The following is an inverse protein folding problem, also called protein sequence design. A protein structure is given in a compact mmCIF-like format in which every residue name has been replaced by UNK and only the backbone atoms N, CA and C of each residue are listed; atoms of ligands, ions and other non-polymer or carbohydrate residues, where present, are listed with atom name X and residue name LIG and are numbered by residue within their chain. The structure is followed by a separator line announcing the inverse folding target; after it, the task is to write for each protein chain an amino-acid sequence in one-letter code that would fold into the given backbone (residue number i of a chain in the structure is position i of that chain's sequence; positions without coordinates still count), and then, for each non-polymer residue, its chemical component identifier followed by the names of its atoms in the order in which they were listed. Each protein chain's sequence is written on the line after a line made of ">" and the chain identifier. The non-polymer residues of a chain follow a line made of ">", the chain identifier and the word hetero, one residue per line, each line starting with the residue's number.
data_IF_169392402648
#
_entry.id   IF_169392402648
#
_cell.length_a   1.000
_cell.length_b   1.000
_cell.length_c   1.000
_cell.angle_alpha   90.00
_cell.angle_beta   90.00
_cell.angle_gamma   90.00
#
_symmetry.space_group_name_H-M   'P 1'
#
loop_
_entity.id
_entity.type
_entity.pdbx_description
1 polymer ?
#
# COMPACT_ATOMS: atom_id res chain seq x y z
N UNK A 1 -1.54 12.48 -0.96
CA UNK A 1 -0.70 11.30 0.64
C UNK A 1 -1.97 10.27 0.73
N UNK A 2 -3.43 10.35 0.93
CA UNK A 2 -4.46 9.93 0.85
C UNK A 2 -4.54 8.85 0.06
N UNK A 3 -5.38 9.06 -0.58
CA UNK A 3 -4.77 8.38 -2.24
C UNK A 3 -3.78 7.46 -1.96
N UNK A 4 -2.47 7.52 -1.82
CA UNK A 4 -1.63 6.26 -1.72
C UNK A 4 -1.85 5.52 -0.83
N UNK A 5 -1.88 6.40 0.36
CA UNK A 5 -2.66 5.47 1.69
C UNK A 5 -4.18 4.49 1.12
N UNK A 6 -5.11 4.66 0.83
CA UNK A 6 -6.25 3.78 0.22
C UNK A 6 -5.76 2.96 -0.47
N UNK A 7 -4.93 3.34 -1.31
CA UNK A 7 -4.63 2.13 -2.42
C UNK A 7 -3.34 0.96 -1.56
N UNK A 8 -2.94 0.87 -0.84
CA UNK A 8 -2.02 0.05 0.15
C UNK A 8 -3.06 -0.40 0.93
N UNK A 9 -4.47 -0.03 1.32
CA UNK A 9 -5.01 -0.63 2.60
C UNK A 9 -5.76 -1.49 1.44
N UNK A 10 -6.57 -0.99 0.36
CA UNK A 10 -6.98 -1.91 -0.59
C UNK A 10 -6.50 -2.90 -0.68
N UNK A 11 -5.28 -3.41 -0.55
CA UNK A 11 -4.86 -4.46 -1.15
C UNK A 11 -3.88 -5.37 0.53
N UNK A 12 -4.12 -4.67 1.32
CA UNK A 12 -3.34 -5.23 2.66
C UNK A 12 -3.98 -6.73 2.96
N UNK A 13 -5.62 -6.82 2.56
CA UNK A 13 -5.86 -8.50 3.34
C UNK A 13 -4.92 -9.32 1.94
N UNK A 14 -4.58 -9.37 1.23
CA UNK A 14 -3.49 -9.70 0.30
C UNK A 14 -2.44 -10.47 1.51
N UNK A 15 -1.79 -9.69 1.80
CA UNK A 15 -0.37 -9.90 3.01
C UNK A 15 -1.07 -10.49 4.28
N UNK A 16 -2.09 -9.54 4.95
CA UNK A 16 -2.86 -10.67 6.47
C UNK A 16 -3.47 -11.66 5.97
N UNK A 17 -3.87 -12.19 4.96
CA UNK A 17 -4.47 -13.92 4.48
C UNK A 17 -3.13 -14.55 4.40
N UNK A 18 -2.11 -13.99 4.37
CA UNK A 18 -0.72 -14.94 4.49
C UNK A 18 0.15 -14.90 5.10
N UNK A 19 -0.02 -13.97 5.97
CA UNK A 19 1.20 -13.33 7.17
C UNK A 19 0.44 -12.90 8.38
N UNK A 20 -0.74 -13.35 8.96
CA UNK A 20 -1.38 -13.33 9.93
C UNK A 20 -0.83 -12.87 11.59
N UNK A 21 0.61 -12.95 11.93
CA UNK A 21 1.35 -12.75 12.87
C UNK A 21 2.26 -11.51 12.78
N UNK A 22 2.18 -10.56 11.40
CA UNK A 22 3.07 -9.52 10.82
C UNK A 22 2.36 -8.68 10.95
N UNK A 23 1.84 -7.48 11.72
CA UNK A 23 1.35 -6.57 11.46
C UNK A 23 2.30 -4.57 10.62
N UNK A 24 3.15 -5.66 10.47
CA UNK A 24 4.38 -4.40 10.16
C UNK A 24 3.82 -3.14 9.00
N UNK A 25 2.84 -4.02 8.08
CA UNK A 25 2.68 -3.42 6.82
C UNK A 25 1.22 -2.82 7.38
N UNK A 26 0.14 -3.18 7.97
CA UNK A 26 -1.08 -2.57 8.49
C UNK A 26 -0.58 -0.90 9.23
N UNK A 27 0.75 -1.20 10.67
CA UNK A 27 1.21 -0.46 10.89
C UNK A 27 1.74 0.95 10.44
N UNK A 28 2.33 0.52 8.58
CA UNK A 28 2.74 1.54 8.01
C UNK A 28 1.30 2.33 7.56
N UNK A 29 0.52 2.08 6.97
CA UNK A 29 -0.69 2.57 6.72
C UNK A 29 -1.16 3.44 7.45
N UNK A 30 -0.99 3.20 9.12
CA UNK A 30 -1.76 3.68 10.08
C UNK A 30 -1.21 5.14 9.99
N UNK A 31 0.21 4.42 10.55
CA UNK A 31 1.42 5.26 10.51
C UNK A 31 1.44 6.88 9.62
N UNK A 32 1.21 6.52 8.25
CA UNK A 32 0.28 7.20 7.23
C UNK A 32 -0.60 7.76 6.94
N UNK A 33 -1.60 7.81 7.76
CA UNK A 33 -2.65 8.34 8.36
C UNK A 33 -2.32 9.49 9.36
N UNK A 34 -1.67 8.97 10.97
CA UNK A 34 -1.35 9.45 11.35
C UNK A 34 -0.60 11.07 11.18
N UNK A 35 0.45 10.75 10.24
CA UNK A 35 0.86 11.84 9.83
C UNK A 35 0.52 12.78 9.22
N UNK A 36 -0.47 12.27 7.87
CA UNK A 36 -1.59 12.74 7.02
C UNK A 36 -2.45 13.66 8.85
N UNK A 37 -3.07 13.46 9.61
CA UNK A 37 -3.68 14.18 10.66
C UNK A 37 -2.79 14.98 11.42
N UNK A 38 -1.60 15.32 11.01
CA UNK A 38 -0.48 16.06 11.70
C UNK A 38 -0.27 15.33 13.33
N UNK A 39 -0.76 13.88 13.81
CA UNK A 39 -0.56 13.58 14.79
C UNK A 39 0.62 12.67 14.63
N UNK A 40 1.88 12.66 13.71
CA UNK A 40 2.58 11.86 13.81
C UNK A 40 3.82 12.40 13.42
N UNK A 41 4.96 11.82 13.85
CA UNK A 41 6.78 12.87 13.42
C UNK A 41 6.78 12.34 12.07
N UNK A 42 7.48 13.14 11.32
CA UNK A 42 8.05 12.24 9.48
C UNK A 42 9.05 11.07 9.79
N UNK A 43 9.69 11.12 10.72
CA UNK A 43 10.93 9.86 11.10
C UNK A 43 9.95 8.96 11.49
N UNK A 44 8.83 9.29 12.19
CA UNK A 44 8.16 7.75 12.89
C UNK A 44 7.17 7.27 11.64
N UNK A 45 6.64 7.85 11.23
CA UNK A 45 6.49 7.58 9.71
C UNK A 45 7.35 6.46 8.71
N UNK A 46 8.34 7.13 8.42
CA UNK A 46 9.66 6.76 7.52
C UNK A 46 10.14 5.59 8.48
N UNK A 47 10.19 5.05 9.73
CA UNK A 47 10.20 4.16 10.42
C UNK A 47 9.39 3.36 10.14
N UNK A 48 7.94 3.47 10.04
CA UNK A 48 7.51 2.08 10.02
C UNK A 48 7.32 1.84 8.38
N UNK A 49 7.86 2.86 7.68
CA UNK A 49 8.04 2.63 6.00
C UNK A 49 8.76 1.51 5.99
N UNK A 50 10.16 1.16 6.96
CA UNK A 50 11.17 0.61 6.65
C UNK A 50 10.71 -0.49 6.93
N UNK A 51 9.75 -0.84 8.26
CA UNK A 51 9.52 -1.91 9.21
C UNK A 51 8.61 -2.84 8.02
N UNK A 52 7.78 -1.96 6.63
CA UNK A 52 6.52 -2.84 6.22
C UNK A 52 8.13 -3.54 5.24
N UNK A 53 8.84 -2.40 4.24
CA UNK A 53 9.43 -2.91 3.61
C UNK A 53 10.49 -4.32 3.97
N UNK A 54 10.88 -4.14 5.17
CA UNK A 54 11.37 -5.57 6.12
C UNK A 54 10.36 -6.52 6.08
N UNK A 55 8.80 -6.49 6.25
CA UNK A 55 8.28 -7.48 5.87
C UNK A 55 8.17 -7.98 4.46
N UNK A 56 7.64 -7.20 3.63
CA UNK A 56 8.01 -7.30 2.59
C UNK A 56 8.65 -8.59 1.85
N UNK A 57 10.02 -8.17 2.58
CA UNK A 57 11.58 -9.59 2.19
C UNK A 57 11.21 -10.84 3.28
N UNK A 58 10.46 -10.82 4.37
CA UNK A 58 10.38 -11.78 5.01
C UNK A 58 8.94 -12.71 4.04
N UNK A 59 8.10 -12.38 3.34
CA UNK A 59 6.86 -12.83 2.75
C UNK A 59 7.11 -13.73 1.85
N UNK A 60 6.63 -15.07 2.13
CA UNK A 60 7.12 -15.79 0.98
C UNK A 60 5.71 -15.95 -0.08
N UNK A 61 4.89 -15.30 -0.34
CA UNK A 61 3.91 -14.73 -0.91
C UNK A 61 4.12 -13.84 -2.13
N UNK A 62 4.09 -13.87 -3.23
CA UNK A 62 4.60 -12.69 -4.36
C UNK A 62 3.14 -11.51 -3.84
N UNK A 63 2.12 -11.48 -3.94
CA UNK A 63 0.80 -10.65 -3.53
C UNK A 63 1.21 -10.10 -1.93
N UNK A 64 1.56 -10.66 -1.31
CA UNK A 64 1.81 -10.21 0.12
C UNK A 64 2.90 -9.48 0.03
N UNK A 65 4.23 -9.65 -0.56
CA UNK A 65 5.09 -9.22 -0.91
C UNK A 65 5.00 -7.79 -1.26
N UNK A 66 4.00 -8.00 -2.18
CA UNK A 66 4.23 -6.26 -3.15
C UNK A 66 3.04 -5.68 -2.21
N UNK A 67 2.02 -5.99 -1.43
CA UNK A 67 1.39 -5.29 -0.97
C UNK A 67 1.75 -4.81 0.40
N UNK A 68 3.07 -5.29 1.11
CA UNK A 68 3.60 -5.14 2.22
C UNK A 68 4.63 -3.58 1.75
N UNK A 69 5.21 -3.56 0.22
CA UNK A 69 5.72 -3.12 -0.34
C UNK A 69 4.59 -1.46 -0.63
N UNK A 70 3.52 -1.63 -0.99
CA UNK A 70 2.25 -0.82 -1.55
C UNK A 70 2.63 0.14 0.18
N UNK A 71 2.57 -1.04 1.41
CA UNK A 71 1.89 0.22 2.60
C UNK A 71 3.60 0.95 3.01
N UNK A 72 4.77 0.18 2.77
CA UNK A 72 5.89 1.07 2.92
C UNK A 72 6.37 2.13 2.14
N UNK A 73 5.87 2.45 1.12
CA UNK A 73 5.66 3.59 0.03
C UNK A 73 4.32 4.57 0.16
N UNK A 74 3.33 4.44 0.62
CA UNK A 74 2.31 4.45 1.44
C UNK A 74 3.00 5.48 2.49
N UNK A 75 3.24 4.83 3.39
CA UNK A 75 3.61 5.52 4.42
C UNK A 75 5.55 6.74 4.31
N UNK A 76 5.89 6.23 3.04
CA UNK A 76 7.02 7.19 2.88
C UNK A 76 7.07 7.98 2.12
N UNK A 77 5.27 8.31 2.14
CA UNK A 77 5.19 10.05 1.14
C UNK A 77 5.33 10.89 1.95
N UNK A 78 5.32 10.86 3.40
CA UNK A 78 5.65 11.69 4.38
C UNK A 78 6.75 12.21 4.56
N UNK A 79 7.75 11.25 4.06
CA UNK A 79 9.02 12.00 3.30
C UNK A 79 9.37 12.93 1.85
N UNK A 80 8.41 12.08 0.67
CA UNK A 80 9.00 12.87 -0.12
C UNK A 80 7.39 12.07 -0.81
N UNK A 81 6.77 13.01 -1.68
CA UNK A 81 5.41 12.65 -2.05
C UNK A 81 5.49 11.64 -3.55
N UNK A 82 6.93 11.85 -4.15
CA UNK A 82 7.17 10.96 -4.96
C UNK A 82 6.79 9.56 -4.96
N UNK A 83 6.61 8.69 -3.68
CA UNK A 83 6.69 7.50 -3.25
C UNK A 83 4.94 7.28 -3.50
N UNK A 84 4.24 8.31 -3.60
CA UNK A 84 2.62 7.76 -4.01
C UNK A 84 2.26 7.17 -5.09
N UNK A 85 3.59 6.94 -6.27
CA UNK A 85 3.07 6.17 -7.39
C UNK A 85 3.61 4.69 -7.60
N UNK A 86 4.93 5.06 -6.67
CA UNK A 86 5.26 3.38 -6.52
C UNK A 86 4.39 2.91 -5.15
N UNK A 87 3.62 3.44 -4.65
CA UNK A 87 2.78 2.69 -3.89
C UNK A 87 1.19 1.82 -4.56
N UNK A 88 0.59 2.96 -5.30
CA UNK A 88 -0.06 2.48 -6.25
C UNK A 88 0.46 1.54 -7.06
N UNK A 89 1.38 1.66 -7.74
CA UNK A 89 2.17 0.30 -8.74
C UNK A 89 2.54 -0.99 -7.98
N UNK A 90 2.93 -1.10 -6.80
CA UNK A 90 2.84 -2.06 -5.71
C UNK A 90 1.82 -2.80 -5.66
N UNK A 91 0.68 -2.02 -5.25
CA UNK A 91 -0.54 -2.13 -5.32
C UNK A 91 -1.34 -3.19 -5.83
N UNK A 92 -1.16 -2.50 -7.53
CA UNK A 92 -1.51 -3.16 -8.56
C UNK A 92 -1.13 -4.75 -9.13
N UNK A 93 0.43 -4.55 -8.53
CA UNK A 93 1.10 -5.78 -8.29
C UNK A 93 0.47 -6.91 -7.43
N UNK A 94 0.83 -6.43 -6.60
CA UNK A 94 -0.33 -7.31 -5.07
C UNK A 94 -1.51 -7.68 -5.94
N UNK A 95 -2.55 -7.25 -6.77
CA UNK A 95 -3.62 -7.82 -7.35
C UNK A 95 -3.47 -8.32 -8.44
N UNK A 96 -2.00 -8.49 -9.14
CA UNK A 96 -1.94 -8.97 -10.66
C UNK A 96 -1.62 -10.69 -9.77
N UNK A 97 -0.83 -10.51 -8.68
CA UNK A 97 -0.15 -11.96 -7.98
C UNK A 97 -1.10 -12.42 -6.89
N UNK A 98 -2.21 -12.12 -7.07
CA UNK A 98 -3.22 -12.71 -5.77
C UNK A 98 -4.21 -13.36 -6.15
N UNK A 99 -4.28 -13.82 -7.99
CA UNK A 99 -5.23 -14.71 -8.85
C UNK A 99 -4.33 -15.56 -9.88
N UNK A 100 -4.95 -16.63 -10.13
CA UNK A 100 -4.19 -17.12 -10.83
C UNK A 100 -3.88 -16.36 -12.58
N UNK A 101 -2.65 -16.85 -12.65
CA UNK A 101 -1.90 -16.55 -13.89
C UNK A 101 -2.93 -15.62 -15.37
N UNK A 102 -3.82 -16.53 -15.59
CA UNK A 102 -5.14 -16.49 -16.61
C UNK A 102 -5.82 -14.89 -16.41
N UNK A 103 -6.13 -15.01 -15.07
CA UNK A 103 -6.89 -14.01 -14.75
C UNK A 103 -5.86 -12.25 -14.15
N UNK A 104 -4.44 -12.39 -13.78
CA UNK A 104 -3.59 -11.45 -13.76
C UNK A 104 -3.67 -10.38 -13.89
N UNK A 105 -3.49 -10.34 -15.57
CA UNK A 105 -3.82 -9.03 -16.05
C UNK A 105 -5.21 -8.48 -16.03
N UNK A 106 -6.25 -9.14 -15.69
CA UNK A 106 -7.69 -8.50 -15.91
C UNK A 106 -7.64 -8.03 -14.18
N UNK A 107 -7.05 -8.50 -13.62
CA UNK A 107 -7.29 -8.10 -11.98
C UNK A 107 -6.24 -6.52 -11.58
N UNK A 108 -5.07 -6.84 -12.11
CA UNK A 108 -4.14 -5.22 -12.22
C UNK A 108 -5.11 -4.15 -12.65
N UNK A 109 -5.61 -4.44 -13.36
CA UNK A 109 -6.67 -3.54 -14.68
C UNK A 109 -7.78 -3.47 -13.79
N UNK A 110 -8.48 -3.87 -13.13
CA UNK A 110 -9.31 -3.55 -11.96
C UNK A 110 -9.13 -3.23 -10.88
N UNK A 111 -7.89 -3.27 -10.38
CA UNK A 111 -7.15 -2.60 -9.45
C UNK A 111 -7.07 -1.56 -9.86
N UNK A 112 -5.80 -0.95 -11.33
CA UNK A 112 -5.81 0.14 -11.32
C UNK A 112 -7.14 1.76 -11.89
N UNK A 113 -8.31 0.90 -12.50
CA UNK A 113 -9.25 1.32 -12.75
C UNK A 113 -9.81 1.90 -10.97
N UNK A 114 -10.04 1.04 -9.93
CA UNK A 114 -10.44 1.85 -8.77
C UNK A 114 -9.47 2.79 -8.43
N UNK A 115 -8.12 2.32 -8.80
CA UNK A 115 -6.89 3.63 -8.02
C UNK A 115 -7.46 5.10 -8.57
N UNK A 116 -7.96 5.10 -10.39
CA UNK A 116 -7.94 6.28 -10.92
C UNK A 116 -9.43 6.75 -10.09
N UNK A 117 -10.33 5.94 -10.55
CA UNK A 117 -11.86 6.82 -9.34
C UNK A 117 -11.55 6.92 -8.59
N UNK A 118 -10.73 6.37 -7.36
CA UNK A 118 -10.46 6.82 -6.24
C UNK A 118 -10.25 8.31 -6.18
N UNK A 119 -8.84 8.07 -6.70
CA UNK A 119 -8.09 9.25 -6.57
C UNK A 119 -8.97 10.81 -7.34
N UNK A 120 -9.96 10.22 -8.27
CA UNK A 120 -11.10 11.43 -8.94
C UNK A 120 -11.83 11.46 -8.00
N UNK A 121 -12.52 10.92 -7.27
CA UNK A 121 -13.18 10.99 -6.22
C UNK A 121 -12.72 11.89 -4.66
N UNK A 122 -11.91 11.47 -4.99
CA UNK A 122 -10.65 12.47 -3.50
C UNK A 122 -10.69 13.99 -3.93
N UNK A 123 -10.63 13.90 -5.65
CA UNK A 123 -10.47 15.31 -6.18
C UNK A 123 -11.90 16.27 -6.12
N UNK A 124 -12.58 15.49 -6.21
CA UNK A 124 -13.72 16.28 -6.48
C UNK A 124 -14.74 16.27 -5.10
N UNK A 125 -14.19 16.28 -3.89
CA UNK A 125 -14.77 16.68 -2.78
C UNK A 125 -13.91 18.49 -2.55
N UNK A 126 -13.72 19.10 -2.99
CA UNK A 126 -13.90 20.30 -2.66
C UNK A 126 -14.26 21.07 -3.62
#
# INVERSE_FOLDING_TARGET
>A
MLWAIDCAEHVLPYFEGKCDNDDRPRKAIEAGRAWESGELAMSEARKAAFAAHAAARNANDQAAAFAARAAGHAAATAHVAGHAIHAATYAAKAANYAVEPAEAGANAVKERNWQFQHLLNLCDIH
#
